data_IF_505186669484
#
_entry.id   IF_505186669484
#
_cell.length_a   1.000
_cell.length_b   1.000
_cell.length_c   1.000
_cell.angle_alpha   90.00
_cell.angle_beta   90.00
_cell.angle_gamma   90.00
#
_symmetry.space_group_name_H-M   'P 1'
#
loop_
_entity.id
_entity.type
_entity.pdbx_description
1 polymer ?
#
# COMPACT_ATOMS: atom_id res chain seq x y z
N UNK A 1 41.32 22.00 6.47
CA UNK A 1 41.13 22.88 7.67
C UNK A 1 40.98 22.10 8.94
N UNK A 2 41.45 22.36 9.94
CA UNK A 2 41.74 21.38 11.29
C UNK A 2 40.51 21.58 11.83
N UNK A 3 39.68 20.22 12.33
CA UNK A 3 38.56 20.45 12.56
C UNK A 3 38.61 20.86 14.48
N UNK A 4 38.18 22.07 14.89
CA UNK A 4 38.73 22.88 15.88
C UNK A 4 37.68 22.13 17.30
N UNK A 5 38.48 22.32 18.46
CA UNK A 5 38.08 21.29 19.65
C UNK A 5 36.84 21.54 20.15
N UNK A 6 35.87 21.91 19.50
CA UNK A 6 34.42 22.21 19.81
C UNK A 6 33.52 21.56 18.92
N UNK A 7 33.55 20.90 17.28
CA UNK A 7 33.09 20.54 16.80
C UNK A 7 32.41 19.05 17.78
N UNK A 8 31.00 19.24 17.18
CA UNK A 8 29.91 17.73 17.45
C UNK A 8 29.97 17.20 16.53
N UNK A 9 29.79 15.99 16.43
CA UNK A 9 29.39 14.89 15.29
C UNK A 9 27.79 14.20 15.53
N UNK A 10 26.99 14.24 14.61
CA UNK A 10 26.20 12.89 14.76
C UNK A 10 26.06 12.37 13.42
N UNK A 11 26.62 11.27 13.93
CA UNK A 11 26.13 10.22 12.73
C UNK A 11 25.32 9.07 12.32
N UNK A 12 24.93 9.16 10.80
CA UNK A 12 23.10 8.34 10.48
C UNK A 12 23.91 7.84 9.91
N UNK A 13 23.57 5.97 10.10
CA UNK A 13 24.04 5.10 9.58
C UNK A 13 23.11 4.41 8.88
N UNK A 14 23.09 3.90 7.48
CA UNK A 14 21.65 3.37 6.98
C UNK A 14 21.48 2.31 7.28
N UNK A 15 21.70 1.58 8.28
CA UNK A 15 21.09 1.02 9.46
C UNK A 15 19.83 1.52 10.31
N UNK A 16 20.18 3.02 10.53
CA UNK A 16 19.01 3.38 11.10
C UNK A 16 17.74 3.72 10.39
N UNK A 17 17.85 4.11 8.81
CA UNK A 17 17.47 4.40 7.75
C UNK A 17 16.33 2.88 7.68
N UNK A 18 17.26 2.05 8.28
CA UNK A 18 16.29 0.39 7.76
C UNK A 18 15.31 0.35 8.26
N UNK A 19 15.28 0.79 9.73
CA UNK A 19 14.12 0.88 10.42
C UNK A 19 13.05 1.26 9.86
N UNK A 20 12.87 1.63 8.46
CA UNK A 20 11.15 2.40 7.92
C UNK A 20 11.17 3.78 8.19
N UNK A 21 9.91 4.30 7.47
CA UNK A 21 9.25 5.20 7.71
C UNK A 21 9.01 5.56 9.24
N UNK A 22 9.50 6.63 10.08
CA UNK A 22 8.77 6.65 11.62
C UNK A 22 7.41 7.26 11.28
N UNK A 23 6.51 6.99 12.28
CA UNK A 23 4.96 7.58 12.31
C UNK A 23 5.28 9.25 12.73
N UNK A 24 5.79 9.67 12.84
CA UNK A 24 6.38 11.16 12.90
C UNK A 24 7.84 12.11 12.67
N UNK A 25 8.25 12.64 12.58
CA UNK A 25 9.50 13.43 12.05
C UNK A 25 9.97 13.11 13.07
N UNK A 26 9.48 13.31 14.50
CA UNK A 26 10.27 13.34 15.57
C UNK A 26 10.35 11.79 16.34
N UNK A 27 10.23 11.00 16.05
CA UNK A 27 10.60 9.48 16.38
C UNK A 27 11.94 9.07 17.27
N UNK A 28 11.72 8.84 18.53
CA UNK A 28 12.91 8.45 19.08
C UNK A 28 13.68 7.39 18.66
N UNK A 29 13.17 6.22 17.68
CA UNK A 29 13.35 5.27 17.98
C UNK A 29 14.09 5.21 16.68
N UNK A 30 14.56 6.58 16.15
CA UNK A 30 15.42 6.36 13.85
C UNK A 30 14.32 6.45 13.05
N UNK A 31 15.20 5.75 12.12
CA UNK A 31 14.05 5.94 10.76
C UNK A 31 14.06 7.15 9.64
N UNK A 32 13.65 6.80 9.14
CA UNK A 32 13.24 8.28 8.00
C UNK A 32 11.85 8.73 8.32
N UNK A 33 12.07 10.37 8.05
CA UNK A 33 10.93 10.62 7.74
C UNK A 33 9.23 10.22 6.69
N UNK A 34 8.20 10.14 7.04
CA UNK A 34 7.01 9.62 6.34
C UNK A 34 7.22 10.52 5.64
N UNK A 35 7.37 11.42 5.03
CA UNK A 35 7.43 12.34 3.86
C UNK A 35 8.61 11.68 2.70
N UNK A 36 9.58 10.91 3.08
CA UNK A 36 10.52 10.74 2.19
C UNK A 36 9.67 9.52 1.06
N UNK A 37 10.37 9.69 -0.35
CA UNK A 37 10.09 9.65 -1.47
C UNK A 37 10.66 7.91 -1.93
N UNK A 38 10.22 7.12 -2.38
CA UNK A 38 11.07 6.45 -3.44
C UNK A 38 12.16 5.39 -2.85
N UNK A 39 11.74 5.27 -1.40
CA UNK A 39 12.72 4.87 -0.59
C UNK A 39 13.30 3.13 -0.55
N UNK A 40 14.70 2.63 -1.22
CA UNK A 40 14.82 1.19 -1.44
C UNK A 40 15.44 0.97 -0.38
N UNK A 41 15.20 -0.32 0.67
CA UNK A 41 16.01 -0.83 1.40
C UNK A 41 16.60 -2.31 0.98
N UNK A 42 15.49 -2.99 0.25
CA UNK A 42 15.41 -4.20 -0.05
C UNK A 42 16.59 -4.76 -0.59
N UNK A 43 17.34 -4.38 -1.79
CA UNK A 43 18.46 -4.63 -2.67
C UNK A 43 19.53 -5.17 -2.59
N UNK A 44 20.08 -4.79 -1.03
CA UNK A 44 21.46 -5.04 -0.64
C UNK A 44 21.18 -4.42 0.68
N UNK A 45 21.73 -5.01 1.73
CA UNK A 45 21.57 -4.77 2.76
C UNK A 45 22.78 -3.60 3.17
N UNK A 46 22.33 -3.13 4.26
CA UNK A 46 23.79 -2.24 4.67
C UNK A 46 23.51 -0.89 3.63
N UNK A 47 22.43 -1.07 2.87
CA UNK A 47 22.22 0.38 1.81
C UNK A 47 20.79 0.92 1.40
N UNK A 48 20.75 1.90 1.48
CA UNK A 48 19.58 2.73 0.96
C UNK A 48 19.78 3.45 -0.17
N UNK A 49 19.10 2.66 -1.08
CA UNK A 49 19.10 3.33 -2.44
C UNK A 49 17.62 4.10 -2.89
N UNK A 50 17.77 4.28 -3.84
CA UNK A 50 16.37 4.34 -5.12
C UNK A 50 15.72 3.32 -4.63
N UNK A 51 14.18 3.46 -4.76
CA UNK A 51 13.13 2.31 -4.51
C UNK A 51 13.11 1.93 -6.16
N UNK A 52 11.98 0.61 -6.64
CA UNK A 52 12.13 0.84 -7.61
C UNK A 52 11.92 1.40 -8.70
N UNK A 53 11.52 1.70 -9.75
CA UNK A 53 11.04 2.59 -10.88
C UNK A 53 9.76 1.85 -11.07
N UNK A 54 8.51 2.29 -10.98
CA UNK A 54 7.58 1.97 -11.83
C UNK A 54 7.41 2.49 -13.24
N UNK A 55 7.36 1.80 -14.35
CA UNK A 55 6.87 1.87 -15.64
C UNK A 55 5.60 2.18 -16.07
N UNK A 56 5.21 2.61 -16.10
CA UNK A 56 3.63 2.52 -17.40
C UNK A 56 3.80 1.50 -18.56
N UNK A 57 3.40 0.95 -18.60
CA UNK A 57 3.53 -0.52 -18.69
C UNK A 57 2.12 0.08 -20.36
N UNK A 58 0.83 0.60 -20.33
CA UNK A 58 -0.41 0.83 -20.74
C UNK A 58 -0.81 2.34 -20.68
N UNK A 59 -0.62 3.16 -21.27
CA UNK A 59 -0.75 4.52 -20.73
C UNK A 59 -2.38 5.09 -21.53
N UNK A 60 -3.29 5.17 -20.14
CA UNK A 60 -4.48 5.24 -21.02
C UNK A 60 -5.44 3.69 -21.46
N UNK A 61 -5.06 3.18 -20.63
CA UNK A 61 -5.76 1.44 -20.97
C UNK A 61 -6.84 1.56 -20.49
N UNK A 62 -7.73 2.60 -19.47
CA UNK A 62 -8.94 2.46 -18.95
C UNK A 62 -9.48 3.81 -19.24
N UNK A 63 -11.19 3.18 -19.64
CA UNK A 63 -12.02 4.49 -20.08
C UNK A 63 -11.59 5.98 -18.70
N UNK A 64 -11.99 7.15 -19.08
CA UNK A 64 -11.80 8.38 -17.98
C UNK A 64 -12.59 8.07 -16.75
N UNK A 65 -13.83 7.34 -16.79
CA UNK A 65 -15.05 7.53 -16.15
C UNK A 65 -14.75 5.76 -15.48
N UNK A 66 -14.19 4.75 -15.68
CA UNK A 66 -13.85 3.26 -14.93
C UNK A 66 -13.20 3.51 -13.86
N UNK A 67 -13.85 2.75 -12.96
CA UNK A 67 -13.14 2.13 -11.34
C UNK A 67 -12.24 0.89 -11.73
N UNK A 68 -11.33 0.86 -11.42
CA UNK A 68 -10.61 -0.54 -11.34
C UNK A 68 -11.12 -1.12 -9.74
N UNK A 69 -11.55 -2.67 -9.98
CA UNK A 69 -11.38 -3.49 -8.68
C UNK A 69 -10.71 -4.47 -9.15
N UNK A 70 -9.72 -5.32 -8.51
CA UNK A 70 -9.42 -6.29 -8.26
C UNK A 70 -8.69 -6.85 -9.27
N UNK A 71 -7.40 -7.39 -8.91
CA UNK A 71 -6.33 -8.38 -9.88
C UNK A 71 -6.72 -9.62 -9.45
N UNK A 72 -6.88 -10.77 -10.00
CA UNK A 72 -6.77 -11.96 -9.83
C UNK A 72 -5.98 -12.57 -11.04
N UNK A 73 -4.89 -13.27 -10.62
CA UNK A 73 -3.92 -13.92 -10.73
C UNK A 73 -4.94 -15.44 -11.68
N UNK A 74 -4.55 -15.71 -13.01
CA UNK A 74 -4.93 -17.15 -13.34
C UNK A 74 -3.90 -17.41 -14.43
N UNK A 75 -3.47 -18.69 -14.08
CA UNK A 75 -2.38 -19.30 -14.42
C UNK A 75 -2.86 -20.23 -15.71
N UNK A 76 -2.75 -19.68 -17.11
CA UNK A 76 -3.14 -20.45 -18.37
C UNK A 76 -2.22 -21.23 -18.40
N UNK A 77 -2.96 -22.39 -18.99
CA UNK A 77 -2.05 -23.41 -19.24
C UNK A 77 -1.76 -23.29 -20.96
N UNK A 78 -1.73 -22.14 -21.19
CA UNK A 78 -1.11 -21.87 -22.65
C UNK A 78 0.11 -21.21 -22.93
N UNK A 79 0.78 -20.93 -21.96
CA UNK A 79 2.52 -20.26 -21.87
C UNK A 79 2.35 -18.74 -21.69
N UNK A 80 1.18 -18.27 -21.94
CA UNK A 80 0.80 -16.56 -22.01
C UNK A 80 0.31 -16.43 -20.40
N UNK A 81 1.43 -15.26 -19.66
CA UNK A 81 1.04 -15.08 -18.23
C UNK A 81 0.09 -13.94 -18.36
N UNK A 82 -1.39 -14.15 -18.18
CA UNK A 82 -2.32 -13.06 -18.25
C UNK A 82 -2.30 -13.06 -16.78
N UNK A 83 -3.03 -11.55 -16.12
CA UNK A 83 -3.47 -11.60 -15.25
C UNK A 83 -5.04 -10.70 -15.66
N UNK A 84 -6.34 -11.04 -14.94
CA UNK A 84 -7.41 -10.66 -15.06
C UNK A 84 -7.83 -9.32 -14.33
N UNK A 85 -8.73 -8.21 -15.03
CA UNK A 85 -8.47 -7.08 -14.46
C UNK A 85 -9.82 -6.91 -14.72
N UNK A 86 -10.84 -6.51 -13.41
CA UNK A 86 -11.94 -6.27 -14.17
C UNK A 86 -12.65 -4.58 -13.15
N UNK A 87 -13.07 -3.68 -13.84
CA UNK A 87 -13.73 -2.38 -13.82
C UNK A 87 -15.47 -2.30 -13.87
N UNK A 88 -15.60 -1.16 -12.93
CA UNK A 88 -17.14 -1.05 -13.38
C UNK A 88 -16.93 0.96 -14.22
N UNK A 89 -17.90 1.26 -14.62
CA UNK A 89 -17.96 2.39 -15.00
C UNK A 89 -19.43 3.69 -15.21
N UNK A 90 -18.85 4.78 -15.19
CA UNK A 90 -20.35 5.46 -14.72
C UNK A 90 -21.53 5.36 -15.53
N UNK A 91 -21.70 4.78 -16.47
CA UNK A 91 -22.59 4.35 -17.25
C UNK A 91 -23.52 2.64 -16.91
N UNK A 92 -23.01 1.93 -16.27
CA UNK A 92 -23.17 0.89 -15.20
C UNK A 92 -22.72 -0.12 -16.09
N UNK A 93 -21.40 0.04 -17.17
CA UNK A 93 -21.35 -1.29 -17.66
C UNK A 93 -20.14 -1.80 -17.39
N UNK A 94 -19.81 -3.45 -16.73
CA UNK A 94 -18.91 -4.28 -16.88
C UNK A 94 -17.76 -3.81 -17.72
N UNK A 95 -16.41 -3.91 -17.21
CA UNK A 95 -15.69 -4.45 -18.55
C UNK A 95 -14.73 -4.91 -17.20
N UNK A 96 -14.12 -6.37 -18.82
CA UNK A 96 -13.31 -7.08 -18.28
C UNK A 96 -11.58 -6.80 -19.28
N UNK A 97 -10.91 -6.87 -18.65
CA UNK A 97 -8.99 -6.84 -19.08
C UNK A 97 -8.67 -8.02 -19.07
N UNK A 98 -7.88 -8.38 -19.54
CA UNK A 98 -6.70 -9.08 -19.84
C UNK A 98 -5.16 -8.28 -19.68
N UNK A 99 -4.47 -8.95 -19.21
CA UNK A 99 -3.30 -8.00 -19.14
C UNK A 99 -2.49 -8.83 -19.13
N UNK A 100 -1.01 -8.84 -20.11
CA UNK A 100 0.19 -9.66 -20.25
C UNK A 100 0.90 -8.70 -19.33
N UNK A 101 1.29 -9.89 -18.25
CA UNK A 101 2.10 -8.81 -17.20
C UNK A 101 4.02 -8.70 -17.80
N UNK A 102 3.81 -9.61 -18.55
CA UNK A 102 5.58 -9.43 -19.22
C UNK A 102 5.43 -8.48 -19.97
N UNK A 103 4.87 -7.79 -20.99
CA UNK A 103 4.74 -6.81 -21.78
C UNK A 103 3.75 -5.80 -21.84
N UNK A 104 3.06 -6.18 -20.85
CA UNK A 104 1.90 -4.86 -20.21
C UNK A 104 1.03 -4.72 -20.67
N UNK A 105 0.60 -5.59 -22.09
CA UNK A 105 -0.19 -5.53 -22.86
C UNK A 105 -1.64 -5.48 -22.04
N UNK A 106 -2.40 -4.36 -22.53
CA UNK A 106 -4.11 -4.29 -21.96
C UNK A 106 -4.57 -4.75 -23.03
N UNK A 107 -6.04 -5.50 -23.40
CA UNK A 107 -7.07 -6.16 -23.79
C UNK A 107 -8.12 -6.32 -23.50
N UNK A 108 -8.92 -5.19 -23.62
CA UNK A 108 -10.42 -5.57 -23.43
C UNK A 108 -10.74 -6.57 -24.02
N UNK A 109 -11.45 -7.51 -23.06
CA UNK A 109 -11.77 -9.08 -23.11
C UNK A 109 -13.24 -9.41 -23.49
N UNK A 110 -14.20 -8.65 -22.73
CA UNK A 110 -15.28 -8.54 -22.71
C UNK A 110 -16.10 -7.52 -22.17
N UNK A 111 -17.49 -6.91 -22.38
CA UNK A 111 -17.94 -5.84 -21.79
C UNK A 111 -19.56 -6.32 -21.55
N UNK A 112 -20.16 -6.26 -20.11
CA UNK A 112 -21.25 -6.56 -19.79
C UNK A 112 -22.30 -5.28 -19.68
N UNK A 113 -23.21 -5.20 -19.98
CA UNK A 113 -23.86 -4.00 -20.66
C UNK A 113 -25.36 -4.20 -20.20
N UNK A 114 -25.50 -6.19 -19.35
CA UNK A 114 -26.89 -6.37 -19.34
C UNK A 114 -26.85 -6.16 -17.67
N UNK A 115 -25.98 -5.86 -16.87
CA UNK A 115 -26.08 -5.35 -15.70
C UNK A 115 -25.36 -4.36 -15.50
N UNK A 116 -25.79 -3.50 -13.91
CA UNK A 116 -25.43 -2.44 -13.39
C UNK A 116 -24.54 -2.24 -12.57
N UNK A 117 -23.17 -1.58 -13.03
CA UNK A 117 -22.30 -1.45 -12.14
C UNK A 117 -21.57 -0.04 -12.12
N UNK A 118 -22.72 0.80 -12.10
CA UNK A 118 -22.28 2.05 -11.66
C UNK A 118 -21.59 2.60 -10.69
N UNK A 119 -21.71 1.22 -9.55
CA UNK A 119 -20.55 1.74 -7.88
C UNK A 119 -19.10 0.91 -8.30
N UNK A 120 -19.36 0.68 -9.42
CA UNK A 120 -17.96 -0.38 -9.49
C UNK A 120 -18.61 -2.16 -9.01
N UNK A 121 -17.38 -3.06 -9.20
CA UNK A 121 -17.28 -4.07 -8.64
C UNK A 121 -16.91 -4.45 -7.07
N UNK A 122 -17.60 -4.90 -6.14
CA UNK A 122 -17.61 -4.74 -5.16
C UNK A 122 -16.63 -6.05 -4.68
N UNK A 123 -16.48 -7.17 -5.23
CA UNK A 123 -15.36 -8.29 -4.81
C UNK A 123 -14.80 -8.88 -5.79
N UNK A 124 -13.68 -9.40 -5.95
CA UNK A 124 -13.64 -10.72 -6.91
C UNK A 124 -12.50 -11.90 -6.20
N UNK A 125 -12.77 -13.15 -6.67
CA UNK A 125 -12.24 -14.31 -5.76
C UNK A 125 -12.37 -15.19 -6.99
N UNK A 126 -11.12 -16.24 -6.55
CA UNK A 126 -10.93 -17.51 -7.63
C UNK A 126 -11.59 -18.48 -6.65
N UNK A 127 -12.73 -19.30 -7.43
CA UNK A 127 -13.87 -20.08 -7.26
C UNK A 127 -13.96 -21.42 -7.74
N UNK A 128 -13.26 -22.73 -7.82
CA UNK A 128 -13.35 -23.88 -8.39
C UNK A 128 -13.27 -23.69 -9.93
N UNK A 129 -12.10 -22.85 -9.98
CA UNK A 129 -11.06 -22.71 -11.47
C UNK A 129 -11.58 -21.43 -12.03
N UNK A 130 -12.94 -20.71 -11.64
CA UNK A 130 -13.73 -19.79 -11.92
C UNK A 130 -13.11 -18.35 -11.36
N UNK A 131 -13.27 -17.30 -11.80
CA UNK A 131 -13.43 -15.79 -11.10
C UNK A 131 -14.52 -15.67 -10.82
N UNK A 132 -15.25 -15.22 -9.91
CA UNK A 132 -16.39 -15.03 -9.34
C UNK A 132 -16.07 -13.36 -8.96
N UNK A 133 -16.94 -11.99 -9.51
CA UNK A 133 -17.57 -11.43 -9.48
C UNK A 133 -18.57 -11.35 -8.66
N UNK A 134 -18.98 -9.91 -7.82
CA UNK A 134 -20.11 -8.97 -7.20
C UNK A 134 -19.91 -7.73 -7.61
N UNK A 135 -21.13 -7.02 -8.22
CA UNK A 135 -21.21 -6.06 -7.84
C UNK A 135 -22.46 -5.22 -7.45
N UNK A 136 -22.05 -4.00 -6.69
CA UNK A 136 -23.38 -3.03 -6.42
C UNK A 136 -24.31 -2.33 -6.82
N UNK A 137 -25.52 -2.15 -7.09
CA UNK A 137 -26.32 -1.11 -7.94
C UNK A 137 -26.78 -0.21 -7.47
N UNK A 138 -27.29 0.99 -7.80
CA UNK A 138 -27.94 2.10 -7.07
C UNK A 138 -29.02 2.06 -7.30
N UNK A 139 -29.97 1.27 -7.97
CA UNK A 139 -31.05 1.54 -9.09
C UNK A 139 -31.73 1.28 -8.72
N UNK A 140 -31.81 -0.17 -7.31
CA UNK A 140 -33.15 -0.81 -7.09
C UNK A 140 -33.04 -2.53 -8.19
N UNK A 141 -32.26 -2.58 -8.37
CA UNK A 141 -32.02 -3.71 -9.85
C UNK A 141 -30.92 -4.46 -8.32
N UNK A 142 -31.21 -6.11 -8.74
CA UNK A 142 -30.74 -6.93 -7.58
C UNK A 142 -29.03 -7.22 -8.38
N UNK A 143 -27.99 -7.43 -7.55
CA UNK A 143 -26.89 -7.79 -7.51
C UNK A 143 -26.47 -8.76 -7.41
N UNK A 144 -25.99 -8.99 -8.47
CA UNK A 144 -25.61 -10.53 -9.45
C UNK A 144 -24.12 -10.97 -9.00
N UNK A 145 -24.07 -12.06 -9.02
CA UNK A 145 -22.81 -12.87 -8.85
C UNK A 145 -22.16 -13.60 -10.27
N UNK A 146 -20.82 -13.19 -10.68
CA UNK A 146 -20.81 -13.81 -11.95
C UNK A 146 -19.47 -14.54 -11.96
N UNK A 147 -19.57 -15.76 -12.52
CA UNK A 147 -18.75 -16.81 -12.93
C UNK A 147 -18.05 -16.71 -14.32
N UNK A 148 -16.29 -16.58 -14.45
CA UNK A 148 -15.99 -16.35 -15.68
C UNK A 148 -14.95 -18.04 -15.40
N UNK A 149 -15.34 -18.63 -16.97
CA UNK A 149 -14.24 -20.05 -16.69
C UNK A 149 -13.03 -19.50 -17.73
N UNK A 150 -12.28 -20.31 -18.44
CA UNK A 150 -10.93 -20.07 -18.68
C UNK A 150 -11.48 -19.27 -20.47
N UNK A 151 -11.37 -18.37 -20.51
CA UNK A 151 -11.62 -17.09 -21.71
C UNK A 151 -12.77 -17.33 -22.04
N UNK A 152 -13.45 -18.23 -22.04
CA UNK A 152 -15.09 -18.14 -22.42
C UNK A 152 -15.51 -17.28 -21.50
N UNK A 153 -15.46 -15.97 -21.58
CA UNK A 153 -16.50 -14.66 -20.91
C UNK A 153 -17.68 -14.86 -20.75
N UNK A 154 -17.78 -14.89 -19.33
CA UNK A 154 -19.37 -15.03 -18.93
C UNK A 154 -20.55 -15.98 -19.32
N UNK A 155 -20.16 -17.35 -18.78
CA UNK A 155 -21.28 -17.85 -17.92
C UNK A 155 -22.09 -17.23 -17.01
N UNK A 156 -22.86 -16.45 -16.94
CA UNK A 156 -23.64 -16.23 -16.17
C UNK A 156 -24.21 -17.15 -15.23
N UNK A 157 -23.55 -17.58 -13.81
CA UNK A 157 -24.08 -18.29 -12.50
C UNK A 157 -24.58 -17.57 -12.22
N UNK A 158 -25.78 -17.24 -12.18
CA UNK A 158 -26.92 -17.05 -11.83
C UNK A 158 -27.12 -17.81 -9.88
N UNK A 159 -25.85 -17.07 -9.01
CA UNK A 159 -26.09 -18.03 -8.11
C UNK A 159 -27.13 -17.32 -6.99
N UNK A 160 -28.26 -18.02 -6.91
CA UNK A 160 -28.92 -17.82 -6.13
C UNK A 160 -29.95 -16.65 -6.02
N UNK A 161 -30.61 -16.50 -5.03
CA UNK A 161 -30.69 -15.16 -4.17
C UNK A 161 -30.33 -13.97 -5.06
N UNK A 162 -30.95 -12.86 -5.70
CA UNK A 162 -30.88 -11.88 -5.89
C UNK A 162 -30.66 -10.99 -4.66
N UNK A 163 -28.83 -10.50 -4.86
CA UNK A 163 -28.44 -9.76 -3.95
C UNK A 163 -28.78 -8.49 -3.81
N UNK A 164 -28.73 -7.91 -2.23
CA UNK A 164 -29.39 -6.50 -2.02
C UNK A 164 -28.90 -5.53 -2.58
N UNK A 165 -29.50 -4.51 -3.88
CA UNK A 165 -29.07 -3.67 -4.22
C UNK A 165 -28.22 -2.62 -3.14
N UNK A 166 -27.02 -1.73 -3.65
CA UNK A 166 -26.69 -0.57 -2.57
C UNK A 166 -25.79 -1.17 -1.71
N UNK A 167 -25.67 -2.72 -1.57
CA UNK A 167 -24.50 -2.92 -0.40
C UNK A 167 -22.97 -3.65 -1.38
N UNK A 168 -22.07 -3.60 -0.62
CA UNK A 168 -20.78 -3.82 -0.58
C UNK A 168 -21.27 -5.66 -0.42
N UNK A 169 -20.66 -6.27 -1.79
CA UNK A 169 -20.73 -8.18 -1.54
C UNK A 169 -19.67 -8.59 -1.19
N UNK A 170 -19.01 -8.33 -0.39
CA UNK A 170 -17.63 -9.28 -0.20
C UNK A 170 -17.37 -10.77 -0.36
N UNK A 171 -16.69 -11.15 -0.47
CA UNK A 171 -16.60 -12.80 -0.80
C UNK A 171 -15.54 -13.23 0.12
N UNK A 172 -15.07 -14.47 0.34
CA UNK A 172 -14.31 -15.42 0.77
C UNK A 172 -14.52 -16.69 0.56
N UNK A 173 -13.80 -17.56 0.44
CA UNK A 173 -14.11 -19.31 0.46
C UNK A 173 -12.99 -20.15 1.42
N UNK A 174 -13.78 -20.95 1.84
CA UNK A 174 -13.28 -21.82 3.03
C UNK A 174 -13.84 -22.94 2.88
N UNK A 175 -13.18 -23.75 2.80
CA UNK A 175 -13.28 -25.50 2.21
C UNK A 175 -13.92 -25.70 1.39
N UNK A 176 -13.73 -25.02 0.26
CA UNK A 176 -14.36 -25.61 -1.19
C UNK A 176 -15.71 -24.72 -1.28
N UNK A 177 -16.49 -23.70 -0.22
CA UNK A 177 -17.41 -23.06 -0.37
C UNK A 177 -17.13 -21.69 -0.47
N UNK A 178 -18.26 -21.03 -0.97
CA UNK A 178 -17.93 -19.44 -1.47
C UNK A 178 -19.06 -18.81 -0.51
N UNK A 179 -18.45 -18.21 0.61
CA UNK A 179 -19.54 -17.12 1.31
C UNK A 179 -19.02 -15.73 0.28
N UNK A 180 -20.66 -15.60 0.40
CA UNK A 180 -20.96 -13.90 -0.19
C UNK A 180 -21.99 -13.07 1.17
N UNK A 181 -21.40 -11.86 1.37
CA UNK A 181 -21.94 -11.20 1.99
C UNK A 181 -23.17 -10.28 1.52
N UNK A 182 -23.97 -10.40 2.40
CA UNK A 182 -25.13 -9.23 1.21
C UNK A 182 -25.68 -8.48 2.55
N UNK A 183 -25.52 -7.47 3.13
CA UNK A 183 -25.92 -6.37 4.00
C UNK A 183 -25.72 -7.35 5.39
N UNK A 184 -26.67 -7.75 5.47
CA UNK A 184 -26.51 -8.63 7.42
C UNK A 184 -26.35 -10.02 7.20
N UNK A 185 -27.04 -10.66 6.24
CA UNK A 185 -26.19 -11.60 5.68
C UNK A 185 -25.23 -12.07 5.39
N UNK A 186 -24.78 -13.38 5.19
CA UNK A 186 -23.95 -14.32 4.49
C UNK A 186 -24.66 -15.54 4.39
N UNK A 187 -24.48 -15.35 2.51
CA UNK A 187 -24.87 -16.41 1.41
C UNK A 187 -23.47 -17.51 2.07
N UNK A 188 -24.37 -18.85 1.67
CA UNK A 188 -23.20 -19.90 1.30
C UNK A 188 -23.36 -21.09 -0.58
N UNK A 189 -22.27 -20.81 -1.19
CA UNK A 189 -22.58 -21.64 -2.55
C UNK A 189 -21.19 -23.02 -2.42
N UNK A 190 -21.59 -24.04 -2.55
CA UNK A 190 -20.66 -25.08 -2.94
C UNK A 190 -20.46 -25.39 -4.12
N UNK A 191 -20.85 -24.96 -5.49
CA UNK A 191 -20.71 -24.69 -6.47
C UNK A 191 -22.24 -25.32 -7.30
N UNK A 192 -22.78 -25.73 -6.73
CA UNK A 192 -24.50 -26.40 -7.06
C UNK A 192 -25.32 -26.11 -6.20
N UNK A 193 -24.88 -26.12 -5.02
CA UNK A 193 -26.45 -25.79 -3.98
C UNK A 193 -26.33 -23.84 -3.00
N UNK A 194 -27.10 -22.67 -3.56
CA UNK A 194 -27.19 -21.95 -2.62
C UNK A 194 -27.81 -21.98 -1.21
N UNK A 195 -26.95 -21.82 0.07
CA UNK A 195 -27.60 -21.55 1.52
C UNK A 195 -28.06 -20.13 1.46
N UNK A 196 -29.31 -19.89 1.22
CA UNK A 196 -29.72 -18.57 1.66
C UNK A 196 -29.50 -17.93 3.26
N UNK A 197 -29.13 -16.98 3.57
CA UNK A 197 -28.48 -16.62 4.78
C UNK A 197 -28.23 -17.74 5.71
N UNK A 198 -26.83 -18.48 5.66
CA UNK A 198 -26.18 -19.00 5.81
C UNK A 198 -25.68 -18.13 7.40
N UNK A 199 -25.52 -17.19 7.63
CA UNK A 199 -25.34 -16.44 8.77
C UNK A 199 -26.39 -15.34 8.66
N UNK A 200 -27.01 -14.80 9.81
CA UNK A 200 -27.66 -13.55 9.91
C UNK A 200 -27.34 -12.68 11.36
N UNK A 201 -26.59 -11.54 10.70
CA UNK A 201 -26.04 -10.43 11.95
C UNK A 201 -27.46 -9.48 12.53
N UNK A 202 -28.66 -9.90 12.53
CA UNK A 202 -29.74 -8.64 12.82
C UNK A 202 -29.80 -7.74 11.90
N UNK A 203 -31.14 -7.31 12.16
CA UNK A 203 -31.24 -5.83 11.68
C UNK A 203 -30.41 -4.53 12.18
N UNK A 204 -30.24 -4.07 11.06
CA UNK A 204 -28.84 -2.70 11.51
C UNK A 204 -27.62 -3.13 11.44
N UNK A 205 -27.14 -4.43 11.02
CA UNK A 205 -26.30 -4.68 10.99
C UNK A 205 -25.38 -5.08 9.28
N UNK A 206 -24.16 -4.57 9.54
CA UNK A 206 -23.65 -4.71 7.68
C UNK A 206 -22.56 -5.08 7.60
N UNK A 207 -21.92 -6.82 6.71
CA UNK A 207 -20.97 -7.00 6.46
C UNK A 207 -20.46 -5.40 6.15
N UNK A 208 -18.74 -5.71 6.64
CA UNK A 208 -18.03 -4.93 5.36
C UNK A 208 -16.60 -5.03 5.35
N UNK A 209 -16.34 -6.23 5.63
CA UNK A 209 -15.08 -7.18 5.11
C UNK A 209 -15.05 -8.96 5.39
N UNK A 210 -14.93 -9.63 4.33
CA UNK A 210 -14.59 -11.05 5.07
C UNK A 210 -13.30 -11.61 4.32
N UNK A 211 -12.63 -12.28 5.31
CA UNK A 211 -11.37 -13.36 4.58
C UNK A 211 -11.39 -14.52 5.67
N UNK A 212 -10.41 -15.28 4.77
CA UNK A 212 -10.46 -16.85 5.81
C UNK A 212 -9.04 -16.84 6.80
N UNK A 213 -8.87 -16.82 7.36
CA UNK A 213 -7.61 -16.92 8.54
C UNK A 213 -7.71 -18.00 9.17
N UNK A 214 -6.59 -19.25 9.57
CA UNK A 214 -6.93 -20.53 10.78
C UNK A 214 -7.87 -21.21 10.34
N UNK A 215 -8.46 -21.61 9.06
CA UNK A 215 -9.79 -22.44 9.23
C UNK A 215 -10.72 -21.65 9.42
N UNK A 216 -10.93 -20.65 9.41
CA UNK A 216 -12.37 -19.67 10.27
C UNK A 216 -12.62 -18.90 8.96
N UNK A 217 -13.47 -18.03 8.95
CA UNK A 217 -14.11 -16.86 8.38
C UNK A 217 -14.38 -16.05 9.33
N UNK A 218 -13.31 -14.98 8.79
CA UNK A 218 -14.01 -13.43 9.64
C UNK A 218 -14.37 -12.71 8.73
N UNK A 219 -14.88 -11.99 9.96
CA UNK A 219 -15.99 -11.25 9.28
C UNK A 219 -15.77 -10.11 10.20
N UNK A 220 -15.93 -8.47 9.50
CA UNK A 220 -15.76 -7.29 9.75
C UNK A 220 -17.95 -7.28 10.01
N UNK A 221 -18.33 -6.24 10.99
CA UNK A 221 -19.76 -6.00 10.80
C UNK A 221 -19.83 -4.73 11.82
N UNK A 222 -20.76 -3.98 10.99
CA UNK A 222 -21.30 -2.58 11.10
C UNK A 222 -22.36 -2.33 11.64
N UNK A 223 -22.74 -0.69 11.80
CA UNK A 223 -24.36 -0.45 12.15
C UNK A 223 -24.62 0.04 11.02
N UNK A 224 -23.56 0.78 9.77
CA UNK A 224 -24.07 1.53 8.96
C UNK A 224 -23.33 0.61 7.54
N UNK A 225 -23.92 0.77 6.47
CA UNK A 225 -23.72 0.10 5.47
C UNK A 225 -22.16 0.67 5.04
N UNK A 226 -21.59 -0.35 4.21
CA UNK A 226 -20.05 0.47 3.97
C UNK A 226 -19.75 1.83 3.56
N UNK A 227 -20.36 2.19 2.52
CA UNK A 227 -20.87 3.52 2.10
C UNK A 227 -20.57 4.85 2.64
N UNK A 228 -21.59 4.33 4.05
CA UNK A 228 -22.06 5.69 5.07
C UNK A 228 -20.99 5.25 6.56
N UNK A 229 -20.20 4.78 6.28
CA UNK A 229 -19.28 4.92 7.76
C UNK A 229 -17.91 5.92 7.24
N UNK A 230 -17.88 6.39 8.53
CA UNK A 230 -17.22 7.71 8.42
C UNK A 230 -16.55 7.31 10.13
N UNK A 231 -15.55 8.83 10.25
CA UNK A 231 -14.46 8.70 11.73
C UNK A 231 -15.29 7.80 13.06
N UNK A 232 -16.54 8.27 12.62
CA UNK A 232 -17.41 8.80 13.83
C UNK A 232 -18.65 7.58 13.69
N UNK A 233 -18.50 6.16 13.39
CA UNK A 233 -19.25 4.99 13.10
C UNK A 233 -18.34 4.51 14.01
N UNK A 234 -19.44 3.43 15.23
CA UNK A 234 -19.22 3.26 16.56
C UNK A 234 -19.61 1.59 16.26
N UNK A 235 -19.55 0.56 16.89
CA UNK A 235 -20.15 -0.82 16.68
C UNK A 235 -19.54 -1.70 15.91
N UNK A 236 -18.67 -1.26 15.61
CA UNK A 236 -18.17 -2.54 13.88
C UNK A 236 -16.95 -3.45 15.35
N UNK A 237 -17.22 -4.58 14.70
CA UNK A 237 -16.95 -5.68 15.90
C UNK A 237 -16.56 -6.93 14.55
N UNK A 238 -15.28 -7.53 14.96
CA UNK A 238 -14.90 -8.69 14.15
C UNK A 238 -15.11 -9.81 14.86
N UNK A 239 -15.45 -10.52 13.90
CA UNK A 239 -15.87 -11.88 14.13
C UNK A 239 -15.65 -12.94 13.61
N UNK A 240 -15.09 -14.25 14.54
CA UNK A 240 -14.79 -15.85 13.36
C UNK A 240 -16.11 -16.21 13.21
N UNK A 241 -16.48 -17.44 12.48
CA UNK A 241 -17.20 -18.15 11.82
C UNK A 241 -17.04 -19.37 11.13
N UNK A 242 -16.95 -20.42 11.78
CA UNK A 242 -16.62 -21.88 11.21
C UNK A 242 -17.17 -21.85 9.81
N UNK A 243 -18.05 -21.11 9.37
CA UNK A 243 -19.03 -21.66 8.29
C UNK A 243 -20.28 -22.79 8.01
N UNK A 244 -21.01 -22.82 9.52
CA UNK A 244 -21.82 -24.48 9.27
C UNK A 244 -22.51 -23.96 10.55
N UNK A 245 -22.19 -23.06 11.55
CA UNK A 245 -22.96 -23.15 12.74
C UNK A 245 -24.04 -21.87 12.60
N UNK A 246 -25.18 -21.77 12.80
CA UNK A 246 -26.09 -21.03 12.71
C UNK A 246 -25.77 -19.36 13.66
N UNK A 247 -24.37 -19.68 14.57
CA UNK A 247 -23.74 -18.34 15.29
C UNK A 247 -22.49 -18.32 14.96
N UNK A 248 -21.82 -17.17 15.64
CA UNK A 248 -20.15 -17.11 15.38
C UNK A 248 -19.56 -17.40 16.92
N UNK A 249 -18.02 -17.92 16.75
CA UNK A 249 -17.35 -18.13 18.03
C UNK A 249 -17.12 -17.07 18.78
N UNK A 250 -16.76 -15.95 17.77
CA UNK A 250 -15.55 -15.05 18.84
C UNK A 250 -16.45 -13.87 17.98
N UNK A 251 -15.93 -13.01 19.06
CA UNK A 251 -16.52 -11.36 18.88
C UNK A 251 -15.19 -10.88 19.32
N UNK A 252 -15.18 -9.48 18.78
CA UNK A 252 -13.92 -8.47 19.41
C UNK A 252 -14.59 -7.15 18.58
N UNK A 253 -14.87 -6.14 19.43
CA UNK A 253 -15.24 -4.99 19.22
C UNK A 253 -13.92 -4.19 18.67
N UNK A 254 -14.27 -3.66 17.93
CA UNK A 254 -12.86 -2.73 17.42
C UNK A 254 -13.56 -1.10 16.95
N UNK A 255 -12.62 -0.02 17.63
CA UNK A 255 -12.70 1.25 17.80
C UNK A 255 -13.53 2.38 16.46
N UNK A 256 -12.99 1.74 15.10
CA UNK A 256 -12.95 1.91 13.97
C UNK A 256 -13.68 1.22 12.57
N UNK A 257 -14.44 1.95 12.42
CA UNK A 257 -14.98 1.23 10.95
C UNK A 257 -13.60 0.35 9.75
N UNK A 258 -14.05 -1.11 9.67
CA UNK A 258 -13.09 -1.93 8.79
C UNK A 258 -13.38 -2.02 7.22
N UNK A 259 -12.51 -1.95 6.54
CA UNK A 259 -12.68 -1.50 4.73
C UNK A 259 -12.21 -2.65 4.15
N UNK A 260 -10.96 -3.56 4.68
CA UNK A 260 -10.78 -5.04 4.51
C UNK A 260 -10.12 -6.10 5.19
N UNK A 261 -9.97 -6.92 5.28
CA UNK A 261 -9.59 -7.84 6.00
C UNK A 261 -8.48 -8.99 4.90
N UNK A 262 -7.48 -8.99 5.74
CA UNK A 262 -6.61 -9.88 4.54
C UNK A 262 -5.64 -10.92 5.36
N UNK A 263 -5.81 -12.08 4.88
CA UNK A 263 -4.89 -13.02 5.10
C UNK A 263 -3.68 -13.28 4.51
N UNK A 264 -2.24 -13.32 5.05
CA UNK A 264 -1.40 -13.59 4.36
C UNK A 264 -0.17 -14.25 5.35
N UNK A 265 0.40 -15.41 5.01
CA UNK A 265 1.60 -16.17 5.64
C UNK A 265 1.25 -16.09 6.95
N UNK A 266 0.32 -16.35 8.02
CA UNK A 266 -0.13 -17.19 9.24
C UNK A 266 -0.23 -15.77 9.77
N UNK A 267 -0.52 -14.69 9.02
CA UNK A 267 -1.28 -13.11 9.83
C UNK A 267 -2.26 -12.69 8.75
N UNK A 268 -2.95 -12.23 9.56
CA UNK A 268 -4.35 -11.11 9.78
C UNK A 268 -4.25 -9.97 9.89
N UNK A 269 -4.59 -9.52 8.77
CA UNK A 269 -4.25 -7.42 8.88
C UNK A 269 -5.52 -7.35 8.75
N UNK A 270 -6.03 -5.89 9.39
CA UNK A 270 -7.41 -5.31 9.39
C UNK A 270 -6.69 -3.94 8.65
N UNK A 271 -7.53 -3.69 7.79
CA UNK A 271 -7.74 -2.38 7.14
C UNK A 271 -9.06 -1.39 7.60
N UNK A 272 -8.38 -0.48 8.77
CA UNK A 272 -9.83 0.14 9.16
C UNK A 272 -9.61 1.75 8.24
N UNK A 273 -10.54 2.70 8.90
CA UNK A 273 -10.70 3.89 8.40
C UNK A 273 -9.51 5.03 8.70
N UNK A 274 -8.58 5.07 9.57
CA UNK A 274 -7.13 5.36 9.92
C UNK A 274 -6.31 4.58 10.32
N UNK A 275 -6.02 3.50 10.13
CA UNK A 275 -5.29 2.83 10.90
C UNK A 275 -5.29 1.33 10.21
N UNK A 276 -3.80 0.73 9.52
CA UNK A 276 -3.62 -0.67 9.06
C UNK A 276 -3.27 -1.23 10.57
N UNK A 277 -3.64 -1.99 10.96
CA UNK A 277 -3.53 -2.91 11.90
C UNK A 277 -3.13 -4.30 11.80
N UNK A 278 -2.91 -5.06 12.59
CA UNK A 278 -2.87 -6.90 12.46
C UNK A 278 -3.46 -6.91 13.82
N UNK A 279 -4.14 -8.57 13.51
CA UNK A 279 -4.46 -9.28 14.79
C UNK A 279 -3.74 -10.21 14.65
N UNK A 280 -3.89 -10.05 16.58
CA UNK A 280 -3.11 -10.73 18.08
C UNK A 280 -3.13 -12.15 18.28
N UNK A 281 -4.94 -12.62 17.74
CA UNK A 281 -5.10 -13.69 18.25
C UNK A 281 -6.86 -13.34 19.24
N UNK A 282 -6.45 -12.12 19.98
CA UNK A 282 -7.81 -11.74 20.97
C UNK A 282 -7.81 -10.21 20.63
N UNK A 283 -7.23 -9.89 19.69
CA UNK A 283 -7.17 -8.01 19.51
C UNK A 283 -6.73 -8.06 18.36
N UNK A 284 -6.74 -6.28 18.09
CA UNK A 284 -6.16 -6.11 16.79
C UNK A 284 -5.14 -4.83 17.45
N UNK A 285 -3.55 -4.93 16.95
CA UNK A 285 -2.82 -3.90 17.25
C UNK A 285 -2.69 -3.12 16.09
N UNK A 286 -2.57 -1.63 16.30
CA UNK A 286 -2.42 -0.78 15.48
C UNK A 286 -0.64 -1.08 14.27
N UNK A 287 -0.44 -0.60 13.79
CA UNK A 287 0.77 -0.79 13.08
C UNK A 287 1.15 0.49 11.91
N UNK A 288 0.21 1.42 11.93
CA UNK A 288 1.09 2.40 11.25
C UNK A 288 -0.90 3.07 10.92
N UNK A 289 -0.79 5.05 11.19
CA UNK A 289 -1.66 5.36 10.35
C UNK A 289 -1.39 5.21 9.26
N UNK A 290 -2.80 5.27 8.81
CA UNK A 290 -3.19 5.43 7.20
C UNK A 290 -4.24 5.95 6.91
N UNK A 291 -4.34 6.02 5.64
CA UNK A 291 -5.95 6.26 4.76
C UNK A 291 -6.42 4.97 5.05
N UNK A 292 -8.10 4.90 4.51
CA UNK A 292 -8.53 3.58 3.86
C UNK A 292 -7.91 2.40 3.09
N UNK A 293 -7.81 1.53 3.72
CA UNK A 293 -7.02 0.05 3.38
C UNK A 293 -7.96 -0.48 2.74
N UNK A 294 -8.51 -1.32 1.72
CA UNK A 294 -9.52 -1.68 0.81
C UNK A 294 -9.14 -2.77 0.14
N UNK A 295 -9.48 -4.09 -0.11
CA UNK A 295 -8.79 -5.21 -0.99
C UNK A 295 -8.58 -5.15 -2.28
N UNK A 296 -8.72 -4.05 -2.87
CA UNK A 296 -8.43 -2.91 -4.39
C UNK A 296 -6.85 -2.31 -4.06
N UNK A 297 -6.45 -2.23 -2.73
CA UNK A 297 -5.51 -1.29 -2.26
C UNK A 297 -4.34 -2.58 -1.73
N UNK A 298 -4.49 -3.40 -2.19
CA UNK A 298 -3.16 -4.15 -1.47
C UNK A 298 -2.72 -5.11 -1.79
N UNK A 299 -1.74 -5.84 -2.21
CA UNK A 299 -0.83 -6.74 -2.63
C UNK A 299 0.19 -6.98 -1.86
N UNK A 300 0.80 -8.56 -2.30
CA UNK A 300 1.73 -9.21 -2.09
C UNK A 300 2.94 -9.62 -2.45
N UNK A 301 4.20 -9.26 -1.38
CA UNK A 301 5.35 -10.51 -2.75
C UNK A 301 5.97 -11.18 -1.54
N UNK A 302 6.14 -12.22 -1.81
CA UNK A 302 6.70 -13.39 -0.80
C UNK A 302 5.71 -12.69 0.90
N UNK A 303 6.53 -12.61 2.06
CA UNK A 303 6.18 -12.00 3.13
C UNK A 303 5.77 -10.82 3.28
N UNK A 304 6.38 -10.08 2.37
CA UNK A 304 6.11 -8.43 2.00
C UNK A 304 4.68 -8.05 1.81
N UNK A 305 4.12 -6.95 2.44
CA UNK A 305 2.56 -6.30 2.02
C UNK A 305 2.92 -5.02 1.29
N UNK A 306 2.31 -4.55 0.47
CA UNK A 306 2.34 -3.56 -0.35
C UNK A 306 0.80 -2.93 -0.78
N UNK A 307 0.69 -1.94 0.29
CA UNK A 307 -0.76 -1.07 0.07
C UNK A 307 -0.73 0.41 -0.61
N UNK A 308 -1.85 1.08 -0.40
CA UNK A 308 -1.56 2.44 -1.05
C UNK A 308 -2.52 2.94 0.08
N UNK A 309 -1.65 4.51 0.35
CA UNK A 309 -1.73 5.31 1.39
C UNK A 309 -2.22 6.14 0.20
N UNK A 310 -3.96 7.03 0.94
CA UNK A 310 -4.26 7.99 0.34
C UNK A 310 -3.66 9.14 1.17
N UNK A 311 -2.58 10.18 0.51
CA UNK A 311 -2.13 11.26 1.36
C UNK A 311 -3.32 12.81 1.30
N UNK A 312 -2.64 13.98 0.81
CA UNK A 312 -3.44 15.19 0.30
C UNK A 312 -4.09 15.16 -0.64
N UNK A 313 -5.11 15.37 -1.23
CA UNK A 313 -5.79 16.07 -2.25
C UNK A 313 -5.46 15.53 -3.64
N UNK A 314 -5.72 13.90 -3.49
CA UNK A 314 -5.66 12.88 -5.06
C UNK A 314 -3.62 12.92 -5.00
N UNK A 315 -3.07 12.91 -3.81
CA UNK A 315 -1.93 12.20 -3.33
C UNK A 315 -1.94 10.57 -2.84
N UNK A 316 -1.00 9.83 -3.12
CA UNK A 316 -1.26 8.84 -2.88
C UNK A 316 0.70 7.95 -2.49
N UNK A 317 0.87 7.49 -1.66
CA UNK A 317 2.13 6.51 -1.43
C UNK A 317 1.62 5.05 -2.35
N UNK A 318 2.55 3.87 -2.25
CA UNK A 318 2.64 3.17 -2.13
C UNK A 318 3.60 2.57 -1.37
N UNK A 319 3.17 1.80 -0.21
CA UNK A 319 4.03 1.41 0.62
C UNK A 319 4.24 0.10 1.14
N UNK A 320 5.60 -0.35 1.06
CA UNK A 320 6.05 -1.97 1.43
C UNK A 320 6.08 -1.96 2.84
N UNK A 321 5.36 -2.85 3.58
CA UNK A 321 5.74 -3.46 4.86
C UNK A 321 6.08 -4.54 5.00
N UNK A 322 7.51 -4.62 4.79
CA UNK A 322 8.33 -5.48 4.98
C UNK A 322 9.93 -5.56 5.81
N UNK A 323 10.58 -6.67 5.91
CA UNK A 323 12.07 -6.69 6.47
C UNK A 323 12.90 -6.94 5.22
N UNK A 324 13.60 -5.92 5.41
CA UNK A 324 15.49 -5.88 3.95
C UNK A 324 16.00 -6.61 5.05
N UNK A 325 15.90 -7.19 6.16
CA UNK A 325 17.18 -7.65 6.41
C UNK A 325 16.41 -9.34 7.40
N UNK A 326 16.79 -10.30 6.63
CA UNK A 326 15.86 -11.71 7.27
C UNK A 326 16.15 -11.37 8.36
N UNK A 327 15.16 -12.25 9.45
CA UNK A 327 14.77 -12.32 10.63
C UNK A 327 15.41 -11.06 11.57
N UNK A 328 14.68 -9.85 11.11
CA UNK A 328 14.61 -8.58 11.69
C UNK A 328 12.41 -8.09 11.30
N UNK A 329 12.40 -7.03 12.14
CA UNK A 329 11.47 -7.15 12.16
C UNK A 329 11.01 -6.12 10.85
N UNK A 330 9.78 -6.05 10.36
CA UNK A 330 9.13 -5.65 9.42
C UNK A 330 8.84 -4.03 9.45
N UNK A 331 9.30 -3.09 8.91
CA UNK A 331 8.76 -1.92 9.16
C UNK A 331 8.17 -1.21 7.62
N UNK A 332 8.11 -0.07 7.72
CA UNK A 332 7.10 0.78 6.47
C UNK A 332 8.28 1.55 5.48
N UNK A 333 7.80 1.13 4.48
CA UNK A 333 8.92 1.85 3.56
C UNK A 333 7.93 2.84 2.16
N UNK A 334 8.20 3.96 2.35
CA UNK A 334 7.32 4.36 0.97
C UNK A 334 8.03 4.15 -0.42
N UNK A 335 8.07 3.35 -1.22
CA UNK A 335 8.07 3.15 -2.61
C UNK A 335 8.16 3.76 -3.67
N UNK A 336 7.02 4.20 -3.43
CA UNK A 336 6.71 5.04 -5.15
C UNK A 336 5.58 6.04 -3.68
N UNK A 337 5.67 6.99 -4.44
CA UNK A 337 4.50 8.62 -5.12
C UNK A 337 4.13 9.11 -6.11
N UNK A 338 2.78 8.91 -6.37
CA UNK A 338 2.28 9.48 -7.14
C UNK A 338 0.99 10.36 -6.91
N UNK A 339 0.79 10.90 -8.17
CA UNK A 339 -1.06 12.09 -7.99
C UNK A 339 -1.76 11.11 -8.77
N UNK A 340 -3.10 10.85 -8.31
CA UNK A 340 -4.00 10.68 -9.88
C UNK A 340 -4.61 12.05 -10.05
N UNK A 341 -4.67 12.10 -11.13
CA UNK A 341 -5.65 13.18 -11.41
C UNK A 341 -6.76 12.54 -12.16
N UNK A 342 -7.32 11.49 -12.03
CA UNK A 342 -8.60 10.83 -12.34
C UNK A 342 -8.40 9.06 -11.93
N UNK A 343 -9.75 8.82 -11.21
CA UNK A 343 -10.12 7.35 -10.86
C UNK A 343 -9.16 7.14 -9.47
N UNK A 344 -9.73 6.14 -8.78
CA UNK A 344 -9.11 5.63 -7.80
C UNK A 344 -7.93 4.57 -8.03
N UNK A 345 -6.98 4.91 -7.68
CA UNK A 345 -5.80 4.17 -7.71
C UNK A 345 -5.72 2.92 -7.00
N UNK A 346 -5.51 1.84 -7.52
CA UNK A 346 -5.94 0.13 -7.54
C UNK A 346 -4.59 -0.41 -7.07
N UNK A 347 -4.33 -1.56 -6.37
CA UNK A 347 -3.35 -2.48 -6.44
C UNK A 347 -3.67 -3.46 -6.29
N UNK A 348 -2.93 -4.50 -7.07
CA UNK A 348 -2.87 -6.00 -6.90
C UNK A 348 -1.66 -6.69 -7.57
N UNK A 349 -1.94 -8.42 -7.43
CA UNK A 349 -1.15 -9.46 -7.62
C UNK A 349 -1.58 -9.63 -9.23
N UNK A 350 0.13 -9.54 -10.08
CA UNK A 350 -0.16 -10.23 -11.45
C UNK A 350 0.35 -11.53 -10.98
N UNK A 351 0.29 -12.34 -12.20
CA UNK A 351 0.85 -13.79 -12.49
C UNK A 351 2.34 -13.46 -11.85
N UNK A 352 3.17 -14.64 -11.29
CA UNK A 352 4.48 -14.88 -11.24
C UNK A 352 5.19 -13.86 -9.90
N UNK A 353 4.34 -13.33 -8.98
CA UNK A 353 4.42 -12.76 -8.18
C UNK A 353 4.20 -10.74 -8.24
N UNK A 354 4.41 -10.74 -9.63
CA UNK A 354 4.57 -9.16 -9.86
C UNK A 354 3.15 -8.22 -8.72
N UNK A 355 3.77 -7.09 -8.71
CA UNK A 355 2.57 -6.12 -8.45
C UNK A 355 2.61 -5.66 -9.57
N UNK A 356 0.96 -4.76 -10.09
CA UNK A 356 0.29 -4.16 -10.52
C UNK A 356 -0.60 -3.44 -9.94
N UNK A 357 0.12 -1.76 -10.86
CA UNK A 357 -0.71 -0.63 -10.20
C UNK A 357 -1.73 -0.22 -11.61
N UNK A 358 -2.71 0.41 -10.93
CA UNK A 358 -3.48 1.26 -11.78
C UNK A 358 -3.39 2.56 -11.38
N UNK A 359 -2.68 3.75 -11.89
CA UNK A 359 -2.63 5.15 -11.41
C UNK A 359 -3.68 5.81 -12.64
N UNK A 360 -4.61 6.56 -12.03
CA UNK A 360 -5.92 6.69 -13.00
C UNK A 360 -6.19 6.19 -14.27
N UNK A 361 -5.86 6.28 -15.52
CA UNK A 361 -6.04 5.39 -16.42
C UNK A 361 -4.88 4.77 -16.89
N UNK A 362 -3.94 4.79 -16.35
CA UNK A 362 -2.88 4.59 -16.61
C UNK A 362 -2.83 2.62 -15.92
N UNK A 363 -1.98 1.53 -16.55
CA UNK A 363 -1.64 0.62 -16.27
C UNK A 363 -0.20 0.51 -15.83
N UNK A 364 0.74 0.11 -14.30
CA UNK A 364 2.02 0.49 -14.33
C UNK A 364 2.25 -1.01 -13.86
N UNK A 365 3.90 -1.48 -14.23
CA UNK A 365 4.57 -2.27 -13.00
C UNK A 365 5.04 -2.21 -12.36
N UNK A 366 5.43 -2.66 -11.13
CA UNK A 366 6.84 -1.90 -10.29
C UNK A 366 7.78 -3.30 -10.81
N UNK A 367 9.00 -2.30 -11.32
CA UNK A 367 10.11 -3.17 -11.62
C UNK A 367 10.86 -3.16 -10.62
N UNK A 368 10.56 -4.41 -10.32
CA UNK A 368 11.93 -5.15 -8.97
C UNK A 368 12.68 -5.10 -9.63
N UNK A 369 13.43 -5.59 -11.07
CA UNK A 369 14.50 -5.55 -11.00
C UNK A 369 15.11 -4.51 -12.00
N UNK A 370 14.75 -3.37 -12.67
CA UNK A 370 15.30 -2.42 -13.34
C UNK A 370 15.44 -1.52 -12.34
N UNK A 371 15.31 -0.31 -13.39
CA UNK A 371 16.45 1.05 -12.84
C UNK A 371 15.53 2.06 -11.73
N UNK A 372 16.51 2.45 -10.64
CA UNK A 372 15.88 3.13 -9.69
C UNK A 372 15.01 4.39 -9.99
N UNK A 373 13.95 4.65 -9.29
CA UNK A 373 13.18 5.42 -9.55
C UNK A 373 13.70 7.23 -9.39
N UNK A 374 13.96 8.01 -10.25
CA UNK A 374 14.58 9.01 -10.32
C UNK A 374 14.00 9.98 -9.18
N UNK A 375 14.97 10.93 -8.28
CA UNK A 375 14.14 12.06 -7.40
C UNK A 375 13.80 11.31 -6.05
N UNK A 376 14.27 9.94 -6.07
CA UNK A 376 14.00 9.36 -4.39
C UNK A 376 14.76 10.20 -3.58
N UNK A 377 13.66 10.68 -2.69
CA UNK A 377 14.07 11.26 -1.34
C UNK A 377 13.75 10.85 0.21
N UNK A 378 15.74 10.78 0.72
CA UNK A 378 15.41 9.98 1.90
C UNK A 378 15.25 11.90 2.97
N UNK A 379 14.29 11.94 3.63
CA UNK A 379 14.52 13.10 4.71
C UNK A 379 14.34 11.70 6.15
N UNK A 380 15.26 12.45 6.74
CA UNK A 380 15.55 11.85 8.04
C UNK A 380 14.64 12.10 9.26
N UNK A 381 14.42 11.75 10.50
CA UNK A 381 13.97 12.24 11.64
C UNK A 381 14.61 13.54 12.04
N UNK A 382 13.86 14.76 12.73
CA UNK A 382 14.34 15.50 13.30
C UNK A 382 15.04 15.45 14.30
N UNK A 383 16.51 15.73 14.61
CA UNK A 383 17.74 14.92 15.42
C UNK A 383 18.06 16.90 16.31
N UNK A 384 17.90 16.81 17.48
CA UNK A 384 18.27 17.73 18.38
C UNK A 384 19.59 17.64 18.28
N UNK A 385 19.51 19.00 18.03
CA UNK A 385 21.47 19.66 18.89
C UNK A 385 21.39 19.43 20.13
N UNK A 386 21.03 19.61 20.97
CA UNK A 386 20.96 20.20 22.35
C UNK A 386 21.04 21.36 22.43
N UNK A 387 21.33 22.18 21.58
CA UNK A 387 21.00 24.01 21.73
C UNK A 387 20.89 24.43 20.39
N UNK A 388 21.57 25.81 20.49
CA UNK A 388 21.39 26.10 19.21
C UNK A 388 22.51 25.89 18.96
N UNK A 389 22.72 25.82 17.39
CA UNK A 389 24.37 24.94 17.00
C UNK A 389 24.43 25.91 15.42
N UNK A 390 25.53 26.08 15.14
CA UNK A 390 25.38 26.00 13.42
C UNK A 390 26.51 24.83 12.84
N UNK A 391 25.13 24.49 11.83
CA UNK A 391 26.01 23.38 10.53
C UNK A 391 27.26 23.76 10.29
N UNK A 392 28.42 22.35 10.11
CA UNK A 392 29.62 23.72 9.58
C UNK A 392 30.36 23.11 8.42
N UNK A 393 29.71 20.97 8.67
CA UNK A 393 30.28 19.81 7.68
C UNK A 393 29.15 19.33 7.87
N UNK A 394 29.22 18.68 5.91
CA UNK A 394 28.42 17.14 6.14
C UNK A 394 28.63 16.46 5.00
N UNK A 395 29.45 15.13 5.28
CA UNK A 395 29.46 13.92 4.72
C UNK A 395 28.90 12.74 4.94
N UNK A 396 28.60 12.46 3.55
CA UNK A 396 28.06 11.76 2.97
C UNK A 396 29.22 10.39 2.48
N UNK A 397 28.76 9.16 2.74
CA UNK A 397 29.52 7.80 2.55
C UNK A 397 28.66 7.27 1.58
N UNK A 398 28.93 6.88 0.45
CA UNK A 398 28.02 5.92 -0.54
C UNK A 398 28.69 5.23 -1.40
N UNK A 399 27.97 4.10 -2.17
CA UNK A 399 28.89 3.32 -2.94
C UNK A 399 30.09 3.80 -4.02
N UNK A 400 31.02 3.61 -4.72
CA UNK A 400 31.46 4.27 -6.07
C UNK A 400 30.32 4.50 -6.98
N UNK A 401 30.75 6.00 -6.88
CA UNK A 401 29.54 6.89 -8.11
C UNK A 401 29.72 5.94 -9.86
N UNK A 402 29.16 5.28 -10.46
CA UNK A 402 28.88 5.92 -12.11
C UNK A 402 28.22 6.74 -12.81
N UNK A 403 28.47 6.98 -14.04
CA UNK A 403 27.35 8.02 -14.85
C UNK A 403 26.21 7.67 -14.56
N UNK A 404 25.73 8.96 -14.13
CA UNK A 404 24.22 9.63 -13.87
C UNK A 404 24.30 9.19 -12.79
N UNK A 405 24.46 8.47 -11.59
CA UNK A 405 24.36 8.76 -10.13
C UNK A 405 24.60 10.03 -9.42
N UNK A 406 23.81 10.33 -8.70
CA UNK A 406 24.13 11.62 -7.96
C UNK A 406 23.18 11.80 -6.87
N UNK A 407 23.83 12.57 -5.75
CA UNK A 407 22.73 12.62 -4.22
C UNK A 407 22.76 13.80 -4.08
N UNK A 408 21.95 14.91 -4.16
CA UNK A 408 21.43 15.98 -3.69
C UNK A 408 21.09 16.29 -2.13
N UNK A 409 22.13 17.24 -1.62
CA UNK A 409 22.17 17.26 -0.36
C UNK A 409 21.21 18.16 0.32
N UNK A 410 20.68 18.45 1.34
CA UNK A 410 20.29 19.66 1.38
C UNK A 410 19.81 19.31 3.27
N UNK A 411 19.48 20.28 4.05
CA UNK A 411 18.77 20.01 4.98
C UNK A 411 17.67 21.10 6.08
N UNK A 412 16.71 20.65 6.55
CA UNK A 412 15.61 21.15 7.23
C UNK A 412 16.22 21.79 8.76
N UNK A 413 16.29 22.71 8.67
CA UNK A 413 16.62 23.55 9.88
C UNK A 413 14.97 23.43 11.05
N UNK A 414 15.45 24.16 11.83
CA UNK A 414 14.25 24.31 12.94
C UNK A 414 13.50 25.17 12.63
N UNK A 415 13.28 25.89 11.86
CA UNK A 415 12.48 27.13 11.08
C UNK A 415 11.38 26.06 10.32
N UNK A 416 12.17 25.05 9.69
CA UNK A 416 11.16 24.55 8.33
C UNK A 416 11.74 24.75 7.60
N UNK A 417 12.98 25.46 7.10
CA UNK A 417 13.66 26.22 6.07
C UNK A 417 14.56 24.86 5.28
N UNK A 418 14.05 24.42 4.22
CA UNK A 418 15.15 23.72 3.73
C UNK A 418 16.58 24.38 2.83
N UNK A 419 17.72 24.18 3.66
CA UNK A 419 19.04 24.89 3.06
C UNK A 419 19.64 24.00 1.96
N UNK A 420 19.92 24.33 1.00
CA UNK A 420 20.15 23.07 0.16
C UNK A 420 22.19 23.51 0.45
N UNK A 421 23.14 22.62 0.33
CA UNK A 421 24.46 22.01 0.99
C UNK A 421 24.60 21.71 -0.36
N UNK A 422 24.70 21.17 -1.15
CA UNK A 422 25.59 20.84 -2.27
C UNK A 422 25.20 19.08 -3.60
N UNK A 423 26.15 18.64 -4.18
CA UNK A 423 25.51 17.40 -5.08
C UNK A 423 26.61 16.96 -5.06
N UNK A 424 26.63 15.60 -4.84
CA UNK A 424 27.53 14.30 -5.07
C UNK A 424 27.21 13.69 -6.26
N UNK A 425 28.05 14.00 -7.46
CA UNK A 425 28.37 13.42 -8.84
C UNK A 425 29.45 13.09 -9.37
N UNK A 426 30.41 13.00 -8.66
CA UNK A 426 31.48 12.81 -8.78
C UNK A 426 32.26 11.03 -9.12
N UNK A 427 32.13 11.20 -10.85
CA UNK A 427 32.48 9.64 -10.83
C UNK A 427 33.72 8.92 -10.14
N UNK A 428 33.27 7.48 -9.81
CA UNK A 428 34.89 6.60 -9.37
C UNK A 428 34.71 7.26 -7.76
N UNK A 429 33.93 8.39 -7.50
CA UNK A 429 34.59 8.39 -5.60
C UNK A 429 32.98 8.16 -5.06
N UNK A 430 33.75 7.43 -3.53
CA UNK A 430 32.58 7.06 -2.81
C UNK A 430 32.47 7.54 -1.34
N UNK A 431 32.91 8.77 -1.24
CA UNK A 431 32.97 10.08 -0.26
C UNK A 431 32.49 11.12 -0.72
N UNK A 432 32.02 12.06 0.01
CA UNK A 432 31.85 13.48 -0.63
C UNK A 432 31.68 14.36 0.86
N UNK A 433 32.22 15.21 0.75
CA UNK A 433 32.23 16.23 2.15
C UNK A 433 32.60 17.57 1.88
N UNK A 434 30.97 18.86 1.96
CA UNK A 434 31.16 19.98 1.72
C UNK A 434 31.21 20.24 3.35
N UNK A 435 31.89 21.99 3.53
CA UNK A 435 31.97 22.33 4.60
C UNK A 435 30.50 23.41 3.81
N UNK A 436 29.69 23.89 4.84
CA UNK A 436 28.02 24.49 5.50
C UNK A 436 28.41 25.68 5.83
N UNK A 437 28.27 26.72 4.98
CA UNK A 437 28.73 27.89 5.52
C UNK A 437 26.65 28.22 5.97
N UNK A 438 26.66 27.80 7.17
CA UNK A 438 25.36 27.98 7.99
C UNK A 438 24.96 29.64 8.25
N UNK A 439 24.39 30.34 7.97
CA UNK A 439 23.85 31.41 8.26
C UNK A 439 23.15 31.73 9.43
N UNK A 440 22.26 30.68 9.61
CA UNK A 440 21.71 31.04 11.11
C UNK A 440 21.85 29.42 12.13
N UNK A 441 21.58 30.14 13.25
CA UNK A 441 21.72 28.55 14.44
C UNK A 441 20.37 27.79 13.84
N UNK A 442 20.17 26.71 14.56
CA UNK A 442 19.87 26.01 14.86
C UNK A 442 19.63 25.27 15.57
N UNK A 443 18.86 24.74 15.99
CA UNK A 443 18.56 23.72 17.80
C UNK A 443 17.89 22.30 17.13
N UNK A 444 17.29 21.99 16.33
CA UNK A 444 17.02 20.83 14.91
C UNK A 444 17.31 20.57 13.68
N UNK A 445 17.94 19.79 13.54
CA UNK A 445 18.14 19.23 11.61
C UNK A 445 17.57 18.40 11.40
N UNK A 446 16.95 18.38 10.48
CA UNK A 446 16.83 16.74 9.29
C UNK A 446 17.54 16.97 7.81
N UNK A 447 18.36 15.80 8.02
CA UNK A 447 18.93 15.84 6.55
C UNK A 447 17.85 14.97 5.64
N UNK A 448 18.37 15.77 4.58
CA UNK A 448 17.22 15.38 3.22
C UNK A 448 18.64 14.82 2.11
N UNK A 449 18.19 14.10 1.47
CA UNK A 449 19.20 13.51 0.45
C UNK A 449 18.13 12.97 -0.56
N UNK A 450 18.62 13.27 -1.97
CA UNK A 450 17.44 13.11 -3.25
C UNK A 450 18.49 12.26 -3.79
N UNK A 451 18.14 11.21 -4.19
CA UNK A 451 19.26 9.83 -4.86
C UNK A 451 18.43 9.50 -6.32
N UNK A 452 19.77 9.83 -6.93
CA UNK A 452 19.52 9.69 -8.66
C UNK A 452 20.44 9.16 -8.77
N UNK A 453 19.87 7.51 -10.00
CA UNK A 453 21.09 6.88 -10.28
C UNK A 453 20.43 5.30 -9.50
N UNK A 454 21.76 4.68 -9.16
CA UNK A 454 21.65 3.17 -9.04
C UNK A 454 22.47 3.20 -7.56
N UNK A 455 23.20 3.86 -7.25
CA UNK A 455 23.95 3.84 -6.31
C UNK A 455 23.17 4.49 -4.79
N UNK A 456 23.66 3.41 -3.62
CA UNK A 456 23.46 3.81 -2.92
C UNK A 456 24.12 4.57 -1.02
N UNK A 457 23.43 4.98 -0.20
CA UNK A 457 24.38 5.61 0.93
C UNK A 457 23.93 4.73 1.79
N UNK A 458 25.78 4.65 2.37
CA UNK A 458 26.40 3.70 3.58
C UNK A 458 26.02 4.44 4.98
N UNK A 459 26.30 5.85 4.78
CA UNK A 459 26.44 6.75 6.01
C UNK A 459 26.26 8.42 5.74
N UNK A 460 25.74 8.94 6.82
CA UNK A 460 26.09 10.64 6.69
C UNK A 460 26.70 10.90 7.50
N UNK A 461 27.29 12.05 8.07
CA UNK A 461 27.65 13.01 8.93
C UNK A 461 27.23 14.03 9.23
N UNK A 462 27.15 14.70 10.44
CA UNK A 462 27.07 16.03 10.38
C UNK A 462 27.38 16.42 11.57
N UNK A 463 28.55 17.78 10.75
CA UNK A 463 29.36 18.10 12.24
C UNK A 463 28.89 19.52 12.49
N UNK A 464 28.29 20.41 13.63
CA UNK A 464 28.27 21.30 14.12
C UNK A 464 28.94 21.82 15.54
N UNK A 465 29.01 23.36 15.78
CA UNK A 465 28.92 23.98 16.72
C UNK A 465 28.45 24.20 17.61
N UNK A 466 28.16 24.59 18.81
CA UNK A 466 27.32 25.22 19.76
C UNK A 466 27.22 27.08 19.42
N UNK A 467 26.46 27.59 19.55
CA UNK A 467 26.57 28.95 19.91
C UNK A 467 26.97 29.71 20.95
N UNK A 468 26.88 28.97 22.02
CA UNK A 468 27.50 29.38 23.29
C UNK A 468 29.14 29.50 22.98
N UNK A 469 29.73 28.74 22.82
CA UNK A 469 30.74 29.64 22.50
C UNK A 469 31.82 30.19 21.87
N UNK A 470 31.12 30.55 20.65
CA UNK A 470 31.21 31.80 20.24
C UNK A 470 30.93 33.54 20.77
N UNK A 471 30.41 33.08 21.80
CA UNK A 471 29.52 34.14 22.77
C UNK A 471 31.03 34.82 23.94
N UNK A 472 31.90 33.56 23.68
CA UNK A 472 32.32 33.70 25.26
C UNK A 472 34.48 33.43 24.38
N UNK A 473 34.10 33.41 23.23
CA UNK A 473 35.88 33.64 22.49
C UNK A 473 35.95 35.42 21.85
#
# INVERSE_FOLDING_TARGET
>A
MGRGAGTKRITIDSRTWMKGAAENNESLEGGFSPDSKGVGAFATPGLIKGGHSVSATATNAFAADESVFGFTTKDVNSGTNLTQLATGDTVGDGRFYTVHFITGAVTLAATDTARDYAVGISDMVKYAGSIITTSATNAGLSDNVFGTNDFDWWTTVALGPALTAGTYHVMTVLDSVLYIADGRYVHSWDGTTVGTNALDFGANNYVTAMTTHDGMIWITVAPTPRSDQNLFTRGTRLISWDGIQDSWDVEIPLEQPVYGLFSHNGSMYVGSYRTFQIFTGSGVASLRRVGVVSKEKIAFDGDDLFFLESRSAGNYAMIRYGSPIAGRAKAFYPVFEGSSSSGTPALGNAALGRIIFVDGRDLKLINQFGANQANSTIIDIKRPLGGFAFIRHIELETEVLESGDSFAISYINSAGTEITVGTHSTVGQCFYGIDVESQAATYVIQLKIVINGTKGIRRAHIYYEDTERQLNG
#
